data_IF_253581399774
#
_entry.id   IF_253581399774
#
_cell.length_a   1.000
_cell.length_b   1.000
_cell.length_c   1.000
_cell.angle_alpha   90.00
_cell.angle_beta   90.00
_cell.angle_gamma   90.00
#
_symmetry.space_group_name_H-M   'P 1'
#
loop_
_entity.id
_entity.type
_entity.pdbx_description
1 polymer ?
#
# COMPACT_ATOMS: atom_id res chain seq x y z
N UNK A 1 9.56 29.95 -1.77
CA UNK A 1 9.02 29.45 -2.70
C UNK A 1 7.86 27.95 -2.10
N UNK A 2 8.34 27.04 -1.30
CA UNK A 2 8.21 25.88 -1.15
C UNK A 2 6.94 26.24 0.07
N UNK A 3 7.49 26.87 0.83
CA UNK A 3 6.15 27.14 2.04
C UNK A 3 4.63 27.96 1.29
N UNK A 4 5.20 29.02 0.34
CA UNK A 4 3.73 29.64 -0.26
C UNK A 4 3.41 28.23 -0.97
N UNK A 5 3.74 27.72 -1.68
CA UNK A 5 3.56 26.44 -2.81
C UNK A 5 2.51 25.45 -1.86
N UNK A 6 3.25 25.26 -0.61
CA UNK A 6 2.94 24.51 0.45
C UNK A 6 0.86 24.99 0.92
N UNK A 7 0.72 26.05 1.10
CA UNK A 7 -0.11 26.35 1.62
C UNK A 7 -1.28 26.70 0.42
N UNK A 8 -0.94 26.93 -0.82
CA UNK A 8 -1.58 26.84 -2.07
C UNK A 8 -2.46 25.60 -2.18
N UNK A 9 -1.78 24.42 -1.96
CA UNK A 9 -1.86 22.91 -2.64
C UNK A 9 -2.27 22.24 -1.96
N UNK A 10 -1.98 22.36 0.39
CA UNK A 10 -2.22 21.79 1.23
C UNK A 10 -3.02 22.37 2.12
N UNK A 11 -3.86 21.54 2.64
CA UNK A 11 -4.61 21.96 3.78
C UNK A 11 -2.97 22.23 5.47
N UNK A 12 -2.12 20.92 5.37
CA UNK A 12 -1.33 20.72 6.34
C UNK A 12 -0.36 19.30 5.95
N UNK A 13 0.65 19.90 6.85
CA UNK A 13 1.97 18.10 6.52
C UNK A 13 1.39 17.07 6.23
N UNK A 14 0.25 16.54 6.75
CA UNK A 14 -0.40 15.41 6.55
C UNK A 14 -1.11 14.85 5.15
N UNK A 15 -1.79 16.04 4.82
CA UNK A 15 -2.12 15.92 3.52
C UNK A 15 -1.03 16.06 2.06
N UNK A 16 0.14 16.68 2.80
CA UNK A 16 0.81 16.56 1.68
C UNK A 16 1.75 15.46 1.33
N UNK A 17 1.51 14.62 3.03
CA UNK A 17 2.38 13.21 2.48
C UNK A 17 1.41 12.30 2.06
N UNK A 18 -0.11 12.20 2.47
CA UNK A 18 -0.88 11.44 1.63
C UNK A 18 -0.55 11.83 -0.12
N UNK A 19 -0.32 12.61 -0.74
CA UNK A 19 0.09 12.87 -2.12
C UNK A 19 0.92 12.53 -2.07
N UNK A 20 2.18 12.83 -1.86
CA UNK A 20 3.47 12.19 -1.54
C UNK A 20 3.30 10.83 -1.72
N UNK A 21 2.52 9.84 -1.35
CA UNK A 21 2.70 8.24 -1.33
C UNK A 21 1.66 8.19 -2.74
N UNK A 22 0.57 8.45 -2.50
CA UNK A 22 -0.56 8.70 -3.93
C UNK A 22 0.41 8.61 -5.11
N UNK A 23 1.33 9.81 -5.36
CA UNK A 23 1.68 9.86 -6.60
C UNK A 23 2.74 9.63 -6.93
N UNK A 24 4.20 9.18 -5.27
CA UNK A 24 4.91 8.54 -6.10
C UNK A 24 5.27 7.22 -6.06
N UNK A 25 4.24 6.83 -5.12
CA UNK A 25 3.99 5.13 -4.56
C UNK A 25 3.08 4.64 -5.68
N UNK A 26 2.11 5.12 -4.93
CA UNK A 26 0.73 3.98 -5.75
C UNK A 26 -0.14 4.49 -7.15
N UNK A 27 0.30 5.54 -7.69
CA UNK A 27 -0.05 6.46 -9.05
C UNK A 27 0.92 5.33 -9.89
N UNK A 28 2.02 5.23 -9.68
CA UNK A 28 3.15 4.43 -10.50
C UNK A 28 2.53 2.60 -10.39
N UNK A 29 1.86 2.21 -10.21
CA UNK A 29 1.76 0.71 -9.64
C UNK A 29 -0.16 0.51 -10.48
N UNK A 30 -0.87 1.44 -10.72
CA UNK A 30 -1.88 1.17 -10.99
C UNK A 30 -2.43 0.71 -12.38
N UNK A 31 -1.70 0.84 -13.04
CA UNK A 31 -1.55 -0.07 -14.66
C UNK A 31 -1.16 -1.25 -14.18
N UNK A 32 -0.39 -1.31 -13.67
CA UNK A 32 0.06 -2.78 -13.73
C UNK A 32 -0.93 -4.10 -12.65
N UNK A 33 -1.31 -3.48 -11.97
CA UNK A 33 -2.63 -3.86 -10.83
C UNK A 33 -3.42 -4.28 -11.44
N UNK A 34 -3.71 -3.10 -12.41
CA UNK A 34 -5.26 -3.23 -13.61
C UNK A 34 -5.13 -4.49 -14.21
N UNK A 35 -3.55 -4.76 -14.67
CA UNK A 35 -3.62 -6.15 -15.56
C UNK A 35 -2.75 -7.10 -15.16
N UNK A 36 -3.04 -7.04 -13.88
CA UNK A 36 -2.63 -8.07 -13.01
C UNK A 36 -1.36 -8.74 -12.62
N UNK A 37 -0.67 -7.35 -12.94
CA UNK A 37 1.15 -7.69 -12.88
C UNK A 37 1.09 -7.59 -11.39
N UNK A 38 0.86 -8.42 -10.46
CA UNK A 38 0.74 -8.21 -8.76
C UNK A 38 2.41 -7.86 -8.40
N UNK A 39 3.03 -9.32 -9.32
CA UNK A 39 4.71 -9.02 -8.67
C UNK A 39 5.50 -7.73 -9.07
N UNK A 40 5.12 -7.40 -10.23
CA UNK A 40 5.78 -6.33 -11.05
C UNK A 40 5.32 -5.01 -9.81
N UNK A 41 3.96 -4.90 -9.54
CA UNK A 41 3.89 -4.09 -8.78
C UNK A 41 4.24 -3.65 -7.81
N UNK A 42 3.93 -4.93 -6.86
CA UNK A 42 4.80 -5.18 -5.76
C UNK A 42 6.61 -4.65 -5.64
N UNK A 43 7.13 -5.32 -6.55
CA UNK A 43 8.67 -4.92 -6.65
C UNK A 43 9.18 -3.49 -6.99
N UNK A 44 7.88 -2.56 -7.80
CA UNK A 44 7.73 -1.26 -7.79
C UNK A 44 7.39 -0.51 -6.43
N UNK A 45 6.66 -0.91 -5.78
CA UNK A 45 6.40 -0.12 -4.64
C UNK A 45 7.37 -0.33 -3.59
N UNK A 46 8.19 -1.62 -3.51
CA UNK A 46 9.09 -1.45 -2.99
C UNK A 46 10.39 -0.57 -2.94
N UNK A 47 10.61 -0.79 -4.42
CA UNK A 47 12.01 -0.12 -4.97
C UNK A 47 11.49 1.28 -5.20
N UNK A 48 10.53 1.98 -4.91
CA UNK A 48 10.19 3.32 -5.14
C UNK A 48 10.23 3.74 -3.50
N UNK A 49 10.20 2.99 -2.50
CA UNK A 49 10.08 3.50 -1.29
C UNK A 49 11.82 3.27 -0.53
N UNK A 50 12.41 2.21 -1.47
CA UNK A 50 13.67 2.42 -0.90
C UNK A 50 14.51 3.75 -1.17
N UNK A 51 14.11 3.78 -2.48
CA UNK A 51 14.68 5.06 -3.66
C UNK A 51 14.90 6.61 -2.64
N UNK A 52 13.98 6.59 -1.68
CA UNK A 52 13.94 7.48 -0.59
C UNK A 52 13.60 6.86 0.42
N UNK A 53 14.28 6.17 1.09
CA UNK A 53 14.60 5.42 2.37
C UNK A 53 14.48 6.69 3.42
N UNK A 54 15.33 7.65 3.47
CA UNK A 54 15.61 8.96 4.24
C UNK A 54 14.31 9.41 4.69
N UNK A 55 13.22 9.68 3.79
CA UNK A 55 11.81 10.34 3.77
C UNK A 55 11.02 9.26 4.56
N UNK A 56 11.10 8.27 4.00
CA UNK A 56 10.24 7.10 4.45
C UNK A 56 10.32 7.38 5.65
N UNK A 57 11.60 6.95 5.99
CA UNK A 57 11.92 6.22 7.75
C UNK A 57 11.89 7.04 8.80
N UNK A 58 12.06 9.00 8.03
CA UNK A 58 11.18 9.84 8.66
C UNK A 58 9.94 10.05 8.72
N UNK A 59 9.31 9.78 7.70
CA UNK A 59 7.82 9.89 8.06
C UNK A 59 7.30 8.88 8.72
N UNK A 60 7.75 7.57 9.04
CA UNK A 60 7.44 6.31 9.48
C UNK A 60 7.49 6.72 11.19
N UNK A 61 8.12 7.26 11.75
CA UNK A 61 8.35 7.85 12.86
C UNK A 61 7.12 9.00 13.42
N UNK A 62 6.50 9.43 12.33
CA UNK A 62 4.48 10.51 12.93
C UNK A 62 4.05 9.61 13.22
N UNK A 63 3.48 9.06 14.49
CA UNK A 63 2.56 8.74 15.57
C UNK A 63 1.40 9.53 15.43
N UNK A 64 0.52 8.75 16.43
CA UNK A 64 -0.79 9.24 16.50
C UNK A 64 -1.80 9.33 15.70
N UNK A 65 -2.77 10.52 15.76
CA UNK A 65 -3.63 10.85 14.65
C UNK A 65 -3.01 11.19 13.51
N UNK A 66 -3.60 11.00 12.04
CA UNK A 66 -3.16 11.07 11.58
C UNK A 66 -1.23 10.84 10.78
N UNK A 67 -1.06 9.36 11.74
CA UNK A 67 0.38 8.90 11.62
C UNK A 67 0.72 8.22 10.18
N UNK A 68 1.73 8.21 10.20
CA UNK A 68 2.47 7.75 8.84
C UNK A 68 1.30 6.47 8.01
N UNK A 69 1.53 5.77 9.30
CA UNK A 69 0.48 4.49 9.02
C UNK A 69 -0.69 4.13 8.76
N UNK A 70 -1.44 5.53 9.06
CA UNK A 70 -2.74 5.40 8.98
C UNK A 70 -3.55 6.27 7.41
N UNK A 71 -2.21 7.32 7.64
CA UNK A 71 -2.30 7.76 5.88
C UNK A 71 -2.08 6.98 4.92
N UNK A 72 -1.23 6.01 5.09
CA UNK A 72 -0.86 5.11 3.66
C UNK A 72 -1.73 4.13 3.88
N UNK A 73 -2.05 3.39 4.53
CA UNK A 73 -3.56 2.24 4.78
C UNK A 73 -4.50 3.12 4.06
N UNK A 74 -5.06 4.35 4.46
CA UNK A 74 -5.98 5.26 3.80
C UNK A 74 -5.94 5.06 2.42
N UNK A 75 -4.58 5.36 1.73
CA UNK A 75 -4.18 5.67 0.58
C UNK A 75 -4.43 4.12 -0.04
N UNK A 76 -4.16 3.16 0.24
CA UNK A 76 -3.73 1.98 -0.46
C UNK A 76 -5.63 1.23 -0.44
N UNK A 77 -6.06 1.26 1.06
CA UNK A 77 -7.77 1.52 0.93
C UNK A 77 -8.07 2.02 -0.84
N UNK A 78 -8.09 3.19 -0.53
CA UNK A 78 -8.96 4.40 -1.57
C UNK A 78 -8.32 3.57 -3.40
N UNK A 79 -7.33 3.01 -3.54
CA UNK A 79 -6.78 2.68 -4.60
C UNK A 79 -7.24 1.22 -4.89
N UNK A 80 -7.38 0.33 -3.45
CA UNK A 80 -7.81 -0.87 -3.91
C UNK A 80 -9.69 -1.14 -3.99
N UNK A 81 -9.96 -0.32 -3.24
CA UNK A 81 -11.87 -0.11 -3.34
C UNK A 81 -11.72 0.53 -5.12
N UNK A 82 -11.34 1.07 -5.41
CA UNK A 82 -11.43 2.13 -7.04
C UNK A 82 -10.93 0.43 -7.66
N UNK A 83 -10.08 0.04 -7.72
CA UNK A 83 -9.82 -1.42 -8.81
C UNK A 83 -10.32 -2.38 -8.55
N UNK A 84 -11.29 -2.91 -7.30
CA UNK A 84 -11.96 -3.51 -7.05
C UNK A 84 -13.17 -3.76 -7.56
N UNK A 85 -14.05 -2.18 -7.68
CA UNK A 85 -15.20 -1.97 -8.18
C UNK A 85 -15.18 -2.04 -9.45
N UNK A 86 -14.39 -1.48 -10.26
CA UNK A 86 -14.22 -1.33 -11.37
C UNK A 86 -14.12 -3.24 -11.95
N UNK A 87 -13.24 -3.92 -11.62
CA UNK A 87 -13.22 -5.26 -11.40
C UNK A 87 -14.82 -5.95 -11.11
N UNK A 88 -15.25 -5.63 -10.20
CA UNK A 88 -16.30 -6.20 -9.40
C UNK A 88 -17.75 -5.68 -10.34
N UNK A 89 -17.42 -4.52 -11.36
CA UNK A 89 -18.70 -3.85 -12.17
C UNK A 89 -19.62 -5.00 -13.07
N UNK A 90 -20.78 -4.85 -13.06
CA UNK A 90 -21.84 -5.66 -13.72
C UNK A 90 -21.76 -7.05 -13.37
N UNK A 91 -20.84 -7.49 -12.07
CA UNK A 91 -21.37 -8.94 -11.66
C UNK A 91 -22.13 -9.23 -10.78
N UNK A 92 -22.89 -10.48 -10.44
CA UNK A 92 -23.91 -10.67 -9.31
C UNK A 92 -23.21 -10.45 -7.93
N UNK A 93 -23.79 -10.63 -7.25
CA UNK A 93 -23.49 -10.18 -5.86
C UNK A 93 -23.12 -11.75 -5.16
N UNK A 94 -22.51 -10.74 -4.28
CA UNK A 94 -21.33 -12.20 -3.50
C UNK A 94 -22.52 -13.28 -2.91
N UNK A 95 -21.62 -14.46 -2.73
CA UNK A 95 -22.46 -15.22 -2.02
C UNK A 95 -22.08 -15.16 -0.63
N UNK A 96 -21.49 -14.42 -0.33
CA UNK A 96 -21.41 -14.29 1.09
C UNK A 96 -21.22 -12.30 1.55
N UNK A 97 -22.92 -12.21 1.89
CA UNK A 97 -23.33 -10.92 2.29
C UNK A 97 -22.45 -10.09 3.06
N UNK A 98 -21.60 -10.21 3.88
CA UNK A 98 -20.54 -9.75 4.80
C UNK A 98 -19.26 -9.46 3.73
N UNK A 99 -19.04 -10.30 2.39
CA UNK A 99 -17.49 -9.54 1.61
C UNK A 99 -18.12 -8.81 0.87
N UNK A 100 -17.83 -7.95 1.17
CA UNK A 100 -18.14 -6.39 0.04
C UNK A 100 -16.46 -5.86 -0.37
N UNK A 101 -16.71 -5.51 -1.57
CA UNK A 101 -15.50 -4.70 -2.26
C UNK A 101 -14.36 -3.93 -1.30
N UNK A 102 -15.47 -3.00 -0.41
CA UNK A 102 -14.97 -1.99 0.95
C UNK A 102 -13.98 -2.96 2.07
N UNK A 103 -14.94 -4.58 2.35
CA UNK A 103 -14.39 -5.19 3.69
C UNK A 103 -12.94 -5.88 2.62
N UNK A 104 -12.87 -6.39 1.55
CA UNK A 104 -11.88 -6.81 0.14
C UNK A 104 -10.65 -5.95 0.88
N UNK A 105 -11.27 -4.84 -0.01
CA UNK A 105 -10.47 -3.31 0.08
C UNK A 105 -9.43 -3.19 1.29
N UNK A 106 -10.15 -2.89 2.25
CA UNK A 106 -9.84 -2.80 3.78
C UNK A 106 -8.63 -4.30 4.26
N UNK A 107 -9.29 -4.98 4.00
CA UNK A 107 -8.18 -6.24 4.46
C UNK A 107 -7.11 -5.98 3.72
N UNK A 108 -7.18 -6.48 2.32
CA UNK A 108 -5.76 -6.19 1.78
C UNK A 108 -4.88 -4.96 1.61
N UNK A 109 -5.76 -4.06 2.21
CA UNK A 109 -4.96 -2.50 2.58
C UNK A 109 -4.48 -2.63 3.70
N UNK A 110 -4.62 -3.28 4.60
CA UNK A 110 -4.24 -3.45 5.82
C UNK A 110 -3.17 -4.12 5.95
N UNK A 111 -3.33 -5.39 5.22
CA UNK A 111 -2.11 -6.25 5.34
C UNK A 111 -0.80 -6.02 4.27
N UNK A 112 -1.19 -5.14 3.29
CA UNK A 112 -0.05 -4.72 2.26
C UNK A 112 0.72 -3.35 3.87
N UNK A 113 0.01 -2.58 4.29
CA UNK A 113 0.62 -1.57 4.60
C UNK A 113 1.21 -2.07 6.36
N UNK A 114 1.12 -3.26 6.45
CA UNK A 114 1.48 -3.78 7.92
C UNK A 114 2.72 -4.64 7.42
N UNK A 115 3.15 -5.15 5.97
CA UNK A 115 4.44 -5.59 5.69
C UNK A 115 5.22 -3.97 5.05
N UNK A 116 4.49 -3.63 4.39
CA UNK A 116 5.37 -1.85 3.94
C UNK A 116 5.80 -1.01 5.60
N UNK A 117 5.19 -1.17 6.60
CA UNK A 117 5.59 -0.57 7.66
C UNK A 117 6.72 -1.52 8.48
N UNK A 118 6.44 -2.54 8.69
CA UNK A 118 7.38 -3.70 9.02
C UNK A 118 9.04 -3.60 7.92
N UNK A 119 8.82 -3.38 7.12
CA UNK A 119 9.86 -3.49 5.86
C UNK A 119 10.87 -2.01 5.97
N UNK A 120 9.65 -0.90 7.05
CA UNK A 120 10.72 0.50 6.83
C UNK A 120 11.12 0.73 8.19
N UNK A 121 10.46 -0.21 9.15
CA UNK A 121 10.55 -0.37 10.77
C UNK A 121 12.38 -0.99 10.86
N UNK A 122 12.15 -1.96 9.55
CA UNK A 122 13.68 -3.03 10.04
C UNK A 122 14.90 -2.24 9.00
N UNK A 123 14.74 -1.09 8.43
CA UNK A 123 15.74 -0.37 8.04
C UNK A 123 15.81 -0.76 6.34
N UNK A 124 14.57 -1.70 5.95
CA UNK A 124 14.83 -1.42 4.57
C UNK A 124 15.57 -2.35 3.39
N UNK A 125 16.62 -3.40 4.71
CA UNK A 125 17.54 -3.87 4.14
C UNK A 125 16.96 -5.57 3.55
N UNK A 126 16.10 -6.39 3.54
CA UNK A 126 15.57 -6.59 2.55
C UNK A 126 15.60 -6.09 0.94
N UNK A 127 15.82 -6.89 0.01
CA UNK A 127 15.68 -6.52 -1.04
C UNK A 127 14.56 -6.92 -1.69
N UNK A 128 13.82 -5.32 -2.22
CA UNK A 128 12.37 -5.19 -2.85
C UNK A 128 12.22 -6.44 -3.77
N UNK A 129 12.63 -7.12 -4.19
CA UNK A 129 11.98 -8.18 -5.28
C UNK A 129 11.43 -9.49 -4.16
N UNK A 130 12.72 -9.27 -3.48
CA UNK A 130 12.42 -10.64 -2.29
C UNK A 130 11.35 -10.40 -1.14
N UNK A 131 11.30 -8.85 -0.73
CA UNK A 131 10.01 -9.00 0.43
C UNK A 131 8.51 -8.81 -0.81
N UNK A 132 8.57 -8.62 -2.11
CA UNK A 132 7.63 -8.64 -3.08
C UNK A 132 6.89 -10.36 -2.93
N UNK A 133 8.12 -10.96 -3.20
CA UNK A 133 8.01 -12.29 -3.03
C UNK A 133 7.28 -12.86 -1.71
N UNK A 134 8.02 -12.66 -0.93
CA UNK A 134 7.44 -12.86 0.38
C UNK A 134 6.40 -12.89 0.84
N UNK A 135 5.29 -11.31 0.17
CA UNK A 135 4.20 -11.28 0.41
C UNK A 135 3.68 -11.76 -0.27
N UNK A 136 3.89 -12.11 -1.89
CA UNK A 136 3.34 -12.60 -2.42
C UNK A 136 2.66 -14.26 -2.08
N UNK A 137 3.63 -14.64 -1.54
CA UNK A 137 3.71 -16.07 -1.02
C UNK A 137 2.60 -16.21 -0.26
N UNK A 138 2.57 -15.13 0.96
CA UNK A 138 1.78 -15.39 2.00
C UNK A 138 0.66 -15.16 1.48
N UNK A 139 0.26 -14.27 0.24
CA UNK A 139 -1.17 -13.69 -0.02
C UNK A 139 -1.73 -15.28 -0.67
N UNK A 140 -1.01 -16.09 -1.27
CA UNK A 140 -1.26 -17.37 -2.47
C UNK A 140 -1.03 -18.52 -1.33
N UNK A 141 -0.63 -19.08 -0.59
CA UNK A 141 -0.92 -20.15 0.45
C UNK A 141 -1.35 -20.00 1.52
N UNK A 142 -1.80 -20.99 2.14
CA UNK A 142 -2.50 -21.08 3.29
C UNK A 142 -1.36 -20.74 4.23
N UNK A 143 -2.48 -20.76 5.77
CA UNK A 143 -1.23 -20.64 6.68
C UNK A 143 -0.45 -21.77 7.34
N UNK A 144 -1.42 -22.53 7.33
CA UNK A 144 -0.48 -23.93 7.01
C UNK A 144 0.66 -24.49 6.54
N UNK A 145 0.46 -24.11 4.98
CA UNK A 145 2.10 -23.55 4.12
C UNK A 145 2.92 -23.47 4.32
N UNK A 146 2.31 -21.82 4.74
CA UNK A 146 3.72 -20.81 5.30
C UNK A 146 4.23 -20.92 6.33
N UNK A 147 3.13 -21.45 7.41
CA UNK A 147 4.21 -21.91 8.51
C UNK A 147 5.06 -23.10 8.21
N UNK A 148 4.63 -24.01 7.25
CA UNK A 148 5.89 -24.95 7.18
C UNK A 148 7.18 -24.79 6.49
N UNK A 149 6.64 -23.82 5.70
CA UNK A 149 8.64 -23.21 5.45
C UNK A 149 9.51 -22.73 6.13
N UNK A 150 8.35 -22.10 7.23
CA UNK A 150 9.43 -21.22 8.36
C UNK A 150 10.58 -22.28 8.87
#
# INVERSE_FOLDING_TARGET
>A
MIRVTFYNHFQDKYDLLGYIVRREILEPVRILLRNSMYREALILIFSNLRKDSAFYQRAYKIEGQNSFEEITENCIYELLLELFSERRSGKPHSKFPWLTVETMARYYARSMNYVVMEWIRSGMTVAPDEVADIYEYIMSHSLWDTLDEL
#
